data_IF_477917918363
#
_entry.id   IF_477917918363
#
_cell.length_a   1.000
_cell.length_b   1.000
_cell.length_c   1.000
_cell.angle_alpha   90.00
_cell.angle_beta   90.00
_cell.angle_gamma   90.00
#
_symmetry.space_group_name_H-M   'P 1'
#
loop_
_entity.id
_entity.type
_entity.pdbx_description
1 polymer ?
#
# COMPACT_ATOMS: atom_id res chain seq x y z
N UNK A 1 20.02 -6.64 14.04
CA UNK A 1 18.45 -6.60 12.74
C UNK A 1 17.49 -7.00 13.15
N UNK A 2 16.59 -6.15 12.80
CA UNK A 2 14.87 -6.00 12.91
C UNK A 2 14.60 -7.22 11.93
N UNK A 3 13.56 -8.10 12.12
CA UNK A 3 13.77 -9.72 11.29
C UNK A 3 12.89 -9.50 9.88
N UNK A 4 12.72 -10.30 9.18
CA UNK A 4 11.79 -10.10 8.19
C UNK A 4 10.81 -9.07 7.89
N UNK A 5 10.19 -9.13 8.96
CA UNK A 5 8.72 -8.95 9.06
C UNK A 5 8.68 -7.45 9.24
N UNK A 6 9.85 -7.41 9.90
CA UNK A 6 10.43 -5.82 10.10
C UNK A 6 10.60 -4.55 9.40
N UNK A 7 11.08 -5.49 8.29
CA UNK A 7 11.78 -4.31 6.84
C UNK A 7 10.20 -4.81 5.99
N UNK A 8 9.59 -5.91 5.79
CA UNK A 8 8.59 -6.05 5.21
C UNK A 8 7.97 -4.99 4.27
N UNK A 9 7.47 -4.65 3.27
CA UNK A 9 6.90 -3.94 2.73
C UNK A 9 6.18 -4.49 1.10
N UNK A 10 5.01 -3.89 1.02
CA UNK A 10 3.72 -4.83 0.51
C UNK A 10 2.82 -4.30 0.04
N UNK A 11 2.04 -3.96 -1.33
CA UNK A 11 1.17 -4.06 -1.29
C UNK A 11 0.27 -4.71 -2.85
N UNK A 12 -0.96 -4.65 -2.44
CA UNK A 12 -2.09 -5.17 -2.96
C UNK A 12 -1.83 -4.85 -4.57
N UNK A 13 -2.09 -5.48 -5.79
CA UNK A 13 -2.50 -5.21 -6.55
C UNK A 13 -3.65 -5.81 -7.20
N UNK A 14 -4.35 -5.18 -8.24
CA UNK A 14 -5.60 -5.24 -8.88
C UNK A 14 -5.45 -5.42 -10.18
N UNK A 15 -4.97 -6.43 -11.03
CA UNK A 15 -4.66 -6.37 -12.76
C UNK A 15 -3.53 -5.27 -12.99
N UNK A 16 -2.94 -5.43 -12.19
CA UNK A 16 -1.69 -4.65 -12.36
C UNK A 16 -1.08 -3.28 -11.92
N UNK A 17 -3.01 -2.76 -11.58
CA UNK A 17 -3.16 -1.52 -10.34
C UNK A 17 -3.06 -1.45 -9.45
N UNK A 18 -2.38 -0.33 -8.70
CA UNK A 18 -2.12 -0.72 -7.31
C UNK A 18 -3.02 -0.19 -6.18
N UNK A 19 -3.52 -1.21 -5.55
CA UNK A 19 -4.40 -0.44 -4.02
C UNK A 19 -4.45 -1.28 -3.09
N UNK A 20 -5.39 -1.42 -2.33
CA UNK A 20 -5.35 -1.32 -0.43
C UNK A 20 -5.54 -3.02 -0.69
N UNK A 21 -5.19 -4.06 0.71
CA UNK A 21 -4.31 -3.52 1.73
C UNK A 21 -3.19 -3.10 1.08
N UNK A 22 -2.16 -2.48 2.10
CA UNK A 22 -0.72 -2.25 2.71
C UNK A 22 0.05 -2.74 3.22
N UNK A 23 0.85 -3.75 3.59
CA UNK A 23 1.66 -4.43 4.66
C UNK A 23 2.75 -3.20 4.93
N UNK A 24 3.11 -2.61 6.18
CA UNK A 24 4.35 -1.89 6.25
C UNK A 24 5.08 -2.30 7.59
N UNK A 25 6.19 -2.90 7.11
CA UNK A 25 6.96 -2.95 8.72
C UNK A 25 7.57 -1.77 9.44
N UNK A 26 7.71 -2.61 10.49
CA UNK A 26 8.22 -1.39 11.45
C UNK A 26 9.05 -0.22 11.04
N UNK A 27 9.99 -1.02 10.27
CA UNK A 27 11.50 -0.54 9.64
C UNK A 27 11.02 0.76 8.77
N UNK A 28 9.52 0.83 8.01
CA UNK A 28 8.76 1.89 7.30
C UNK A 28 8.34 3.01 7.96
N UNK A 29 8.29 2.76 9.14
CA UNK A 29 7.29 3.35 10.04
C UNK A 29 7.72 5.17 9.85
N UNK A 30 8.98 5.11 10.15
CA UNK A 30 9.22 6.43 11.12
C UNK A 30 9.66 7.25 8.94
N UNK A 31 10.30 6.17 8.45
CA UNK A 31 10.65 7.08 7.18
C UNK A 31 9.41 6.84 6.50
N UNK A 32 8.37 6.71 6.83
CA UNK A 32 7.39 6.45 5.41
C UNK A 32 6.41 7.93 6.32
N UNK A 33 6.38 8.19 7.65
CA UNK A 33 5.60 9.71 8.14
C UNK A 33 6.35 10.46 7.75
N UNK A 34 8.02 10.53 7.57
CA UNK A 34 8.46 11.95 7.34
C UNK A 34 8.25 12.00 5.86
N UNK A 35 7.83 11.14 5.16
CA UNK A 35 7.72 11.34 3.49
C UNK A 35 6.32 12.03 3.18
N UNK A 36 5.14 11.92 3.94
CA UNK A 36 3.69 11.92 3.87
C UNK A 36 3.60 14.01 4.22
N UNK A 37 3.22 14.33 3.35
CA UNK A 37 2.89 15.66 3.26
C UNK A 37 1.16 16.15 2.92
N UNK A 38 0.95 16.85 3.35
CA UNK A 38 -0.71 17.01 2.99
C UNK A 38 -1.61 16.25 2.28
N UNK A 39 -1.93 16.76 1.11
CA UNK A 39 -2.68 15.41 0.63
C UNK A 39 -1.73 13.81 -0.38
N UNK A 40 -0.70 14.41 -0.09
CA UNK A 40 0.43 13.19 -0.85
C UNK A 40 0.26 12.24 0.13
N UNK A 41 0.06 11.34 0.01
CA UNK A 41 -0.10 9.77 1.26
C UNK A 41 1.00 8.88 0.39
N UNK A 42 1.45 7.34 1.18
CA UNK A 42 2.39 6.51 0.89
C UNK A 42 2.37 6.30 -0.37
N UNK A 43 1.62 6.27 -1.57
CA UNK A 43 1.90 6.32 -3.01
C UNK A 43 3.43 6.41 -3.50
N UNK A 44 3.60 7.64 -3.50
CA UNK A 44 5.15 8.07 -3.86
C UNK A 44 6.27 7.16 -2.96
N UNK A 45 6.21 6.61 -1.88
CA UNK A 45 6.85 5.67 -0.87
C UNK A 45 7.22 4.55 -1.18
N UNK A 46 5.82 3.98 -1.12
CA UNK A 46 6.14 2.67 -1.60
C UNK A 46 6.71 2.81 -3.43
N UNK A 47 6.54 3.25 -3.93
CA UNK A 47 7.22 3.14 -5.40
C UNK A 47 8.70 3.43 -4.88
N UNK A 48 9.23 4.07 -4.43
CA UNK A 48 10.44 4.77 -4.39
C UNK A 48 11.51 3.58 -3.36
N UNK A 49 10.22 2.89 -2.74
CA UNK A 49 11.24 1.82 -1.60
C UNK A 49 10.69 0.63 -2.50
N UNK A 50 10.35 0.22 -3.61
CA UNK A 50 10.05 -0.99 -4.38
C UNK A 50 9.20 -2.04 -3.61
N UNK A 51 8.05 -1.70 -3.21
CA UNK A 51 6.95 -1.98 -2.19
C UNK A 51 6.64 -3.26 -3.15
N UNK A 52 6.76 -4.63 -2.08
CA UNK A 52 6.45 -6.03 -3.38
C UNK A 52 4.84 -5.97 -3.87
N UNK A 53 4.67 -5.92 -4.84
CA UNK A 53 3.23 -5.98 -5.87
C UNK A 53 2.70 -7.42 -5.71
N UNK A 54 1.73 -7.76 -4.68
CA UNK A 54 0.91 -8.26 -5.01
C UNK A 54 -0.51 -8.99 -5.62
N UNK A 55 -0.35 -9.22 -6.33
CA UNK A 55 -2.03 -9.86 -7.61
C UNK A 55 -2.69 -10.21 -6.59
N UNK A 56 -3.75 -9.56 -6.64
CA UNK A 56 -5.00 -10.29 -6.40
C UNK A 56 -6.37 -10.27 -6.66
N UNK A 57 -6.08 -9.87 -7.83
CA UNK A 57 -6.96 -9.76 -8.94
C UNK A 57 -8.64 -10.89 -9.14
N UNK A 58 -8.07 -11.89 -8.29
CA UNK A 58 -9.02 -13.36 -8.49
C UNK A 58 -10.19 -13.16 -7.37
N UNK A 59 -9.53 -12.65 -6.10
CA UNK A 59 -10.02 -12.10 -4.37
C UNK A 59 -10.79 -11.04 -4.98
N UNK A 60 -10.29 -10.16 -5.87
CA UNK A 60 -11.62 -8.97 -5.47
C UNK A 60 -11.66 -8.10 -6.58
N UNK A 61 -11.43 -7.07 -6.70
CA UNK A 61 -11.45 -5.67 -7.98
C UNK A 61 -10.72 -4.48 -7.09
N UNK A 62 -10.44 -4.11 -6.14
CA UNK A 62 -9.75 -3.14 -5.63
C UNK A 62 -10.74 -2.04 -5.51
N UNK A 63 -11.77 -1.97 -6.23
CA UNK A 63 -13.05 -0.73 -6.02
C UNK A 63 -12.62 -0.19 -5.10
N UNK A 64 -12.90 0.84 -4.45
CA UNK A 64 -13.40 1.51 -3.22
C UNK A 64 -14.79 1.96 -3.44
N UNK A 65 -15.77 1.79 -2.19
CA UNK A 65 -16.95 2.28 -1.99
C UNK A 65 -16.93 3.95 -1.01
N UNK A 66 -16.91 5.15 -1.88
CA UNK A 66 -16.20 5.97 -0.84
C UNK A 66 -17.89 7.12 -1.02
N UNK A 67 -18.59 6.67 -1.57
CA UNK A 67 -20.13 6.41 -1.74
C UNK A 67 -20.83 6.03 -1.99
N UNK A 68 -22.15 5.98 -1.24
CA UNK A 68 -23.54 5.28 -1.19
C UNK A 68 -23.80 5.10 -2.37
N UNK A 69 -24.76 3.82 -2.96
CA UNK A 69 -24.78 3.36 -3.99
C UNK A 69 -25.84 4.65 -4.51
N UNK A 70 -26.33 5.52 -6.03
CA UNK A 70 -27.32 5.88 -6.36
C UNK A 70 -28.49 4.76 -6.07
N UNK A 71 -29.78 5.64 -6.21
CA UNK A 71 -31.09 4.64 -6.80
C UNK A 71 -30.66 3.41 -7.27
#
# INVERSE_FOLDING_TARGET
ASGPLASALARATYRGLPGHPVLLGRDHWAPLAAALHGDRGAGPYLVAQGALAVECGDLATGADRDRPGGP
#
